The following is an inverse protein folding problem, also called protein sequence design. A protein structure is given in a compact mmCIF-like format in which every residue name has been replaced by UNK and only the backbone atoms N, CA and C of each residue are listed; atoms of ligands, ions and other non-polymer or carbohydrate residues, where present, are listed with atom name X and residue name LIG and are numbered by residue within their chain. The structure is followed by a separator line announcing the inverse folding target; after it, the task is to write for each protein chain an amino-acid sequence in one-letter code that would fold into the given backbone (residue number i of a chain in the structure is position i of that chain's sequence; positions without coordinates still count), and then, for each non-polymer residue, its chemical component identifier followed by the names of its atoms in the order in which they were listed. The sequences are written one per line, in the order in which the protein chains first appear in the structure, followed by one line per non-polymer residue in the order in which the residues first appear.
data_IF_998172320947
#
_entry.id   IF_998172320947
#
_cell.length_a   1.000
_cell.length_b   1.000
_cell.length_c   1.000
_cell.angle_alpha   90.00
_cell.angle_beta   90.00
_cell.angle_gamma   90.00
#
_symmetry.space_group_name_H-M   'P 1'
#
loop_
_entity.id
_entity.type
_entity.pdbx_description
1 polymer ?
#
# COMPACT_ATOMS: atom_id res chain seq x y z
N UNK A 1 19.58 23.41 -22.69
CA UNK A 1 19.00 22.32 -22.16
C UNK A 1 17.64 22.54 -22.01
N UNK A 2 16.28 21.58 -23.01
CA UNK A 2 15.14 21.51 -23.42
C UNK A 2 14.04 21.16 -22.08
N UNK A 3 13.30 22.85 -21.86
CA UNK A 3 12.35 21.85 -20.50
C UNK A 3 11.23 20.96 -20.56
N UNK A 4 11.07 21.08 -22.22
CA UNK A 4 10.12 19.55 -22.70
C UNK A 4 10.65 18.46 -22.12
N UNK A 5 11.96 18.21 -22.32
CA UNK A 5 12.45 17.05 -21.72
C UNK A 5 12.54 16.55 -20.15
N UNK A 6 12.43 17.39 -19.78
CA UNK A 6 12.80 17.61 -18.11
C UNK A 6 11.02 17.13 -18.01
N UNK A 7 10.55 17.58 -18.41
CA UNK A 7 8.83 17.45 -18.45
C UNK A 7 8.27 16.02 -18.53
N UNK A 8 8.66 15.69 -19.73
CA UNK A 8 8.25 14.52 -19.97
C UNK A 8 8.93 13.20 -19.26
N UNK A 9 10.07 13.71 -19.03
CA UNK A 9 10.76 12.67 -17.62
C UNK A 9 10.10 12.39 -16.52
N UNK A 10 9.92 13.83 -15.79
CA UNK A 10 9.28 13.85 -14.49
C UNK A 10 7.72 12.87 -14.47
N UNK A 11 7.04 13.45 -15.83
CA UNK A 11 5.44 12.64 -16.20
C UNK A 11 5.72 11.32 -16.46
N UNK A 12 7.15 11.07 -16.74
CA UNK A 12 7.41 8.80 -16.94
C UNK A 12 7.29 8.70 -15.61
N UNK A 13 7.66 9.34 -14.74
CA UNK A 13 7.74 8.77 -13.59
C UNK A 13 7.01 8.72 -12.22
N UNK A 14 5.18 9.35 -12.76
CA UNK A 14 4.58 10.14 -12.43
C UNK A 14 3.48 8.60 -12.97
N UNK A 15 4.13 7.40 -13.74
CA UNK A 15 3.24 6.35 -13.86
C UNK A 15 3.22 5.54 -12.53
N UNK A 16 2.10 5.69 -12.05
CA UNK A 16 1.18 4.49 -11.38
C UNK A 16 0.00 5.74 -10.78
N UNK A 17 -1.11 5.36 -11.15
CA UNK A 17 -2.42 5.60 -10.94
C UNK A 17 -3.10 4.58 -10.08
N UNK A 18 -2.13 3.37 -9.65
CA UNK A 18 -1.90 2.75 -8.41
C UNK A 18 -1.90 2.52 -7.41
N UNK A 19 -1.98 1.87 -5.99
CA UNK A 19 -1.45 1.97 -5.20
C UNK A 19 -0.06 1.61 -4.53
N UNK A 20 1.36 1.80 -4.18
CA UNK A 20 2.53 1.48 -3.84
C UNK A 20 2.68 0.39 -3.17
N UNK A 21 1.66 -0.43 -3.18
CA UNK A 21 1.63 -1.35 -2.56
C UNK A 21 1.27 -2.98 -3.65
N UNK A 22 2.33 -4.25 -3.87
CA UNK A 22 1.81 -5.07 -4.50
C UNK A 22 0.06 -5.71 -3.63
N UNK A 23 -0.45 -6.17 -4.79
CA UNK A 23 -2.06 -7.32 -4.88
C UNK A 23 -2.09 -7.58 -3.21
N UNK A 24 -0.96 -8.41 -2.52
CA UNK A 24 -1.09 -9.31 -1.51
C UNK A 24 -0.99 -8.38 -0.27
N UNK A 25 0.13 -6.55 -0.81
CA UNK A 25 0.19 -5.87 0.39
C UNK A 25 -1.37 -4.98 0.43
N UNK A 26 -2.20 -4.85 -0.59
CA UNK A 26 -3.62 -4.06 -0.60
C UNK A 26 -4.42 -5.33 0.21
N UNK A 27 -4.87 -6.61 -0.08
CA UNK A 27 -4.92 -7.07 0.58
C UNK A 27 -4.82 -7.56 2.01
N UNK A 28 -4.01 -7.25 2.73
CA UNK A 28 -3.50 -7.57 4.19
C UNK A 28 -3.95 -5.88 4.82
N UNK A 29 -3.99 -4.83 3.64
CA UNK A 29 -3.85 -3.58 3.72
C UNK A 29 -5.50 -3.45 4.31
N UNK A 30 -6.42 -4.11 3.20
CA UNK A 30 -7.53 -4.49 3.44
C UNK A 30 -8.22 -5.14 4.68
N UNK A 31 -7.86 -6.14 5.20
CA UNK A 31 -7.83 -7.26 5.75
C UNK A 31 -7.91 -6.86 7.46
N UNK A 32 -6.58 -5.41 7.48
CA UNK A 32 -6.53 -4.49 8.55
C UNK A 32 -7.79 -3.47 8.75
N UNK A 33 -8.04 -2.80 7.32
CA UNK A 33 -9.02 -1.92 7.12
C UNK A 33 -10.46 -2.71 7.83
N UNK A 34 -10.94 -3.86 7.68
CA UNK A 34 -12.35 -4.70 7.73
C UNK A 34 -12.33 -5.08 9.78
N UNK A 35 -10.57 -4.75 10.26
CA UNK A 35 -11.13 -4.78 11.72
C UNK A 35 -10.69 -6.37 11.82
N UNK A 36 -9.69 -7.18 10.56
CA UNK A 36 -9.38 -8.93 11.19
C UNK A 36 -8.08 -8.10 12.26
N UNK A 37 -8.03 -9.15 12.88
CA UNK A 37 -6.43 -9.30 13.52
C UNK A 37 -5.51 -10.35 12.74
N UNK A 38 -4.45 -9.94 12.94
CA UNK A 38 -3.44 -10.25 11.92
C UNK A 38 -3.17 -11.84 12.47
N UNK A 39 -3.49 -12.33 12.79
CA UNK A 39 -3.58 -14.24 12.60
C UNK A 39 -4.66 -14.23 11.69
N UNK A 40 -5.82 -13.62 11.09
CA UNK A 40 -7.08 -13.63 10.71
C UNK A 40 -6.41 -13.28 9.46
N UNK A 41 -5.84 -12.21 9.18
CA UNK A 41 -5.35 -12.03 7.86
C UNK A 41 -4.29 -13.38 7.37
N UNK A 42 -3.66 -13.73 8.12
CA UNK A 42 -2.60 -14.46 8.08
C UNK A 42 -3.02 -15.84 7.33
N UNK A 43 -4.43 -16.02 8.07
CA UNK A 43 -4.98 -17.43 7.71
C UNK A 43 -5.78 -17.64 6.17
N UNK A 44 -6.19 -16.25 5.90
CA UNK A 44 -6.96 -16.01 4.53
C UNK A 44 -6.03 -15.86 3.97
N UNK A 45 -4.71 -15.41 3.72
CA UNK A 45 -4.13 -15.32 2.53
C UNK A 45 -2.47 -16.33 2.35
N UNK A 46 -3.48 -17.26 3.64
CA UNK A 46 -1.96 -18.39 3.24
C UNK A 46 -1.15 -18.25 3.97
N UNK A 47 -0.69 -17.49 4.77
CA UNK A 47 1.46 -16.78 4.61
C UNK A 47 1.21 -16.66 6.83
N UNK A 48 2.35 -16.72 7.24
CA UNK A 48 2.40 -16.67 8.47
C UNK A 48 2.53 -15.09 8.68
N UNK A 49 1.68 -15.10 10.32
CA UNK A 49 1.80 -13.46 10.99
C UNK A 49 3.04 -12.96 11.19
N UNK A 50 4.11 -13.26 10.82
CA UNK A 50 5.58 -12.82 10.71
C UNK A 50 5.35 -12.34 9.45
N UNK A 51 5.00 -13.09 8.33
CA UNK A 51 4.91 -12.37 6.74
C UNK A 51 4.50 -11.32 6.74
N UNK A 52 3.33 -11.23 7.69
CA UNK A 52 2.10 -10.03 7.48
C UNK A 52 2.69 -8.97 8.54
N UNK A 53 3.63 -8.96 9.52
CA UNK A 53 4.01 -7.99 10.05
C UNK A 53 5.63 -7.52 9.56
N UNK A 54 6.00 -8.24 8.80
CA UNK A 54 7.44 -8.13 8.31
C UNK A 54 7.21 -7.49 6.73
N UNK A 55 5.84 -7.45 6.47
CA UNK A 55 5.62 -6.68 5.26
C UNK A 55 5.90 -5.14 5.37
N UNK A 56 6.66 -4.77 4.32
CA UNK A 56 6.88 -3.14 4.47
C UNK A 56 5.90 -2.19 4.13
N UNK A 57 4.83 -2.16 4.18
CA UNK A 57 3.69 -1.57 3.80
C UNK A 57 3.57 -0.50 4.19
N UNK A 58 4.11 0.10 5.82
CA UNK A 58 3.87 1.46 6.20
C UNK A 58 4.92 2.27 6.01
N UNK A 59 5.91 1.37 5.45
CA UNK A 59 7.30 1.87 4.79
C UNK A 59 6.85 2.37 3.30
N UNK A 60 6.22 1.80 2.28
CA UNK A 60 5.80 1.98 1.08
C UNK A 60 4.84 2.89 0.69
N UNK A 61 4.04 3.45 2.13
CA UNK A 61 2.99 4.15 2.08
C UNK A 61 3.37 5.55 2.87
N UNK A 62 4.88 5.63 3.26
CA UNK A 62 5.70 6.80 4.14
C UNK A 62 4.42 6.72 5.44
N UNK A 63 4.31 5.94 6.20
CA UNK A 63 3.75 6.04 7.19
C UNK A 63 3.62 5.14 8.54
N UNK A 64 4.08 5.67 9.33
CA UNK A 64 4.45 5.86 10.60
C UNK A 64 3.33 4.69 12.08
N UNK A 65 2.15 5.20 11.22
CA UNK A 65 1.26 4.51 12.26
C UNK A 65 -0.04 4.11 11.08
N UNK A 66 -0.56 2.58 12.15
CA UNK A 66 -2.16 1.98 11.32
C UNK A 66 -2.85 2.78 11.20
N UNK A 67 -3.14 3.75 11.97
CA UNK A 67 -4.37 4.68 11.55
C UNK A 67 -4.07 5.72 10.49
N UNK A 68 -3.25 6.24 10.08
CA UNK A 68 -2.68 6.79 9.06
C UNK A 68 -2.38 5.89 7.74
N UNK A 69 -2.23 4.47 7.63
CA UNK A 69 -2.39 3.48 6.73
C UNK A 69 -3.61 3.47 5.70
N UNK A 70 -4.58 3.48 7.08
CA UNK A 70 -5.79 3.32 6.68
C UNK A 70 -6.65 3.93 6.02
N UNK A 71 -6.16 5.45 6.69
CA UNK A 71 -6.43 6.49 6.06
C UNK A 71 -6.20 6.98 4.86
N UNK A 72 -4.96 6.90 4.63
CA UNK A 72 -4.45 6.64 3.24
C UNK A 72 -4.78 5.89 2.40
N UNK A 73 -5.49 5.03 2.87
CA UNK A 73 -6.21 3.62 1.67
C UNK A 73 -7.44 4.41 1.25
N UNK A 74 -8.26 4.40 2.54
CA UNK A 74 -9.66 5.26 2.15
C UNK A 74 -9.58 6.34 1.46
N UNK A 75 -8.80 7.52 1.76
CA UNK A 75 -8.59 8.77 0.64
C UNK A 75 -8.16 8.62 -0.98
N UNK A 76 -7.56 7.52 -1.15
CA UNK A 76 -6.49 7.02 -2.54
C UNK A 76 -7.89 6.06 -2.86
N UNK A 77 -8.71 5.41 -2.24
CA UNK A 77 -9.68 4.32 -2.98
C UNK A 77 -8.99 2.96 -2.96
N UNK A 78 -8.08 2.71 -2.61
CA UNK A 78 -7.40 1.11 -2.69
C UNK A 78 -7.78 0.05 -1.80
N UNK A 79 -8.77 0.54 -1.29
CA UNK A 79 -9.79 -0.82 -0.41
C UNK A 79 -11.04 -1.01 -1.53
N UNK A 80 -11.20 -0.31 -2.71
CA UNK A 80 -12.53 -0.76 -3.66
C UNK A 80 -12.39 -1.88 -4.45
#
# INVERSE_FOLDING_TARGET
MSLQIAKMVVRSFSRSAGSPLSERETEVLQGIATGKSYTKIALDLFISKETVRSKNIYQKLAVSSKAEALKIAGTNNWLN
#
